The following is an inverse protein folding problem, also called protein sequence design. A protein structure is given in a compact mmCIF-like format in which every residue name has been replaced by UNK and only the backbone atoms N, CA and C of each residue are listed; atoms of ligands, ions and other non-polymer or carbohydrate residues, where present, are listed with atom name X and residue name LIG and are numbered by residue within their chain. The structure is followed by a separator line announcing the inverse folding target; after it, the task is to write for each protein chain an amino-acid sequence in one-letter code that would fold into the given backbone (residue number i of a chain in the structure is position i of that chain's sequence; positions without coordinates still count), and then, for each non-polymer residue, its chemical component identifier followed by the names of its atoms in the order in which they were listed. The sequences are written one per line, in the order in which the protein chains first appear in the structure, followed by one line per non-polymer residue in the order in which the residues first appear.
data_IF_186294271121
#
_entry.id   IF_186294271121
#
_cell.length_a   1.000
_cell.length_b   1.000
_cell.length_c   1.000
_cell.angle_alpha   90.00
_cell.angle_beta   90.00
_cell.angle_gamma   90.00
#
_symmetry.space_group_name_H-M   'P 1'
#
loop_
_entity.id
_entity.type
_entity.pdbx_description
1 polymer ?
#
# COMPACT_ATOMS: atom_id res chain seq x y z
N UNK A 1 -0.04 4.79 -0.83
CA UNK A 1 1.58 4.84 -0.56
C UNK A 1 2.00 5.41 -2.51
N UNK A 2 2.84 5.69 -1.89
CA UNK A 2 3.91 6.25 -2.98
C UNK A 2 4.90 5.42 -3.70
N UNK A 3 5.59 5.78 -4.77
CA UNK A 3 5.98 4.98 -5.36
C UNK A 3 6.14 4.19 -6.69
N UNK A 4 6.81 4.02 -7.80
CA UNK A 4 7.18 4.12 -9.03
C UNK A 4 6.76 2.43 -8.89
N UNK A 5 5.59 2.12 -10.87
CA UNK A 5 5.48 0.44 -10.45
C UNK A 5 7.03 -0.37 -10.21
N UNK A 6 6.17 -1.51 -10.34
CA UNK A 6 7.07 -2.75 -9.44
C UNK A 6 8.56 -2.61 -8.45
N UNK A 7 8.07 -1.05 -7.97
CA UNK A 7 8.96 -1.39 -6.87
C UNK A 7 8.42 -2.08 -5.20
N UNK A 8 7.45 -2.86 -5.67
CA UNK A 8 6.95 -3.87 -4.44
C UNK A 8 6.05 -3.18 -3.70
N UNK A 9 5.47 -2.52 -4.15
CA UNK A 9 4.41 -1.71 -3.28
C UNK A 9 2.85 -2.64 -2.51
N UNK A 10 2.44 -3.18 -3.49
CA UNK A 10 1.65 -4.37 -3.34
C UNK A 10 2.18 -5.60 -2.74
N UNK A 11 3.55 -5.50 -3.09
CA UNK A 11 3.78 -7.13 -2.20
C UNK A 11 4.43 -6.96 -0.76
N UNK A 12 4.56 -6.14 -0.57
CA UNK A 12 4.76 -5.37 0.93
C UNK A 12 3.31 -5.26 1.81
N UNK A 13 2.44 -4.76 1.15
CA UNK A 13 1.24 -5.57 1.68
C UNK A 13 0.32 -6.14 1.58
N UNK A 14 0.72 -7.03 0.99
CA UNK A 14 0.17 -8.43 1.14
C UNK A 14 1.22 -9.16 2.14
N UNK A 15 2.54 -8.97 2.21
CA UNK A 15 3.04 -9.80 2.93
C UNK A 15 2.77 -9.41 4.60
N UNK A 16 2.44 -8.06 4.49
CA UNK A 16 2.28 -7.48 6.05
C UNK A 16 0.71 -7.90 6.29
N UNK A 17 -0.25 -7.95 5.34
CA UNK A 17 -1.43 -8.12 6.44
C UNK A 17 -2.11 -9.57 5.96
N UNK A 18 -1.79 -10.24 4.93
CA UNK A 18 -1.66 -12.34 4.46
C UNK A 18 -0.85 -12.65 5.06
N UNK A 19 0.61 -12.81 5.21
CA UNK A 19 1.23 -13.09 5.60
C UNK A 19 2.31 -13.51 3.57
N UNK A 20 1.63 -13.35 2.96
CA UNK A 20 2.37 -14.13 1.70
C UNK A 20 2.88 -13.16 0.86
N UNK A 21 3.83 -14.28 0.08
CA UNK A 21 4.72 -12.99 -1.13
C UNK A 21 4.37 -14.01 -2.08
N UNK A 22 3.96 -13.56 -3.17
CA UNK A 22 4.33 -14.17 -4.64
C UNK A 22 5.11 -13.09 -5.22
N UNK A 23 5.86 -14.34 -5.99
CA UNK A 23 6.95 -14.64 -7.05
C UNK A 23 6.46 -13.23 -8.29
N UNK A 24 5.13 -13.93 -8.95
CA UNK A 24 4.01 -13.19 -10.03
C UNK A 24 3.14 -12.32 -9.37
N UNK A 25 3.45 -11.11 -9.47
CA UNK A 25 2.40 -10.34 -8.67
C UNK A 25 2.34 -9.76 -10.08
N UNK A 26 0.94 -9.63 -10.34
CA UNK A 26 -0.27 -9.13 -11.81
C UNK A 26 -0.04 -7.05 -11.49
N UNK A 27 0.06 -6.39 -12.34
CA UNK A 27 0.03 -5.00 -12.38
C UNK A 27 -1.38 -5.04 -11.74
N UNK A 28 -1.32 -3.87 -10.43
CA UNK A 28 -2.20 -3.27 -9.65
C UNK A 28 -3.08 -2.43 -10.66
N UNK A 29 -4.48 -2.71 -10.94
CA UNK A 29 -5.59 -2.03 -11.92
C UNK A 29 -5.89 -0.79 -10.50
N UNK A 30 -5.64 0.33 -10.45
CA UNK A 30 -6.61 1.21 -10.08
C UNK A 30 -5.81 1.35 -8.61
N UNK A 31 -6.70 1.12 -7.38
CA UNK A 31 -6.19 1.27 -5.77
C UNK A 31 -7.33 -0.02 -5.04
N UNK A 32 -6.13 -0.69 -4.34
CA UNK A 32 -6.59 -1.75 -3.73
C UNK A 32 -6.53 -1.12 -1.92
N UNK A 33 -7.35 -1.90 -1.40
CA UNK A 33 -7.72 -1.12 -0.08
C UNK A 33 -7.13 -2.49 1.14
N UNK A 34 -6.76 -2.30 1.87
CA UNK A 34 -5.85 -3.23 2.90
C UNK A 34 -6.60 -3.04 4.10
N UNK A 35 -6.74 -3.86 5.35
CA UNK A 35 -7.22 -3.55 6.93
C UNK A 35 -6.09 -4.35 7.10
N UNK A 36 -5.48 -4.17 8.36
CA UNK A 36 -5.19 -4.77 9.95
C UNK A 36 -5.23 -3.94 10.93
N UNK A 37 -5.51 -5.01 11.78
CA UNK A 37 -6.06 -4.58 13.19
C UNK A 37 -4.53 -5.21 14.05
N UNK A 38 -4.37 -3.98 15.03
CA UNK A 38 -2.74 -3.76 15.63
C UNK A 38 -2.97 -3.57 16.35
N UNK A 39 -2.95 -4.49 17.63
CA UNK A 39 -2.59 -3.79 19.25
C UNK A 39 -1.45 -3.18 19.64
N UNK A 40 -1.33 -2.11 20.00
CA UNK A 40 -0.59 -1.19 20.29
C UNK A 40 0.60 -1.11 22.50
N UNK A 41 -0.90 -1.25 22.70
CA UNK A 41 -0.80 -1.48 23.97
C UNK A 41 -1.69 -2.31 24.74
N UNK A 42 -1.88 -2.90 26.01
CA UNK A 42 -2.69 -3.53 26.35
C UNK A 42 -4.78 -3.38 26.44
N UNK A 43 -4.88 -3.36 25.43
CA UNK A 43 -6.58 -2.98 25.55
C UNK A 43 -6.52 -1.73 24.38
N UNK A 44 -5.72 -1.47 23.48
CA UNK A 44 -5.56 -0.35 22.65
C UNK A 44 -5.32 -1.02 21.46
N UNK A 45 -6.55 -0.98 20.91
CA UNK A 45 -6.79 -1.85 19.30
C UNK A 45 -6.61 -0.65 18.50
N UNK A 46 -6.31 -0.32 17.23
CA UNK A 46 -6.14 0.36 16.02
C UNK A 46 -6.34 -0.30 14.75
N UNK A 47 -6.75 0.45 14.52
CA UNK A 47 -7.40 -0.26 12.51
C UNK A 47 -6.28 0.52 11.67
N UNK A 48 -5.54 -0.10 11.90
CA UNK A 48 -4.84 0.26 10.04
C UNK A 48 -5.37 0.31 8.41
N UNK A 49 -5.22 1.25 8.00
CA UNK A 49 -5.68 1.27 6.68
C UNK A 49 -4.67 1.35 5.68
N UNK A 50 -4.41 0.68 4.89
CA UNK A 50 -3.63 0.97 3.84
C UNK A 50 -4.38 1.27 2.61
N UNK A 51 -3.74 2.10 1.26
CA UNK A 51 -4.16 2.05 0.59
C UNK A 51 -3.09 2.02 -0.54
N UNK A 52 -3.22 1.03 -1.35
CA UNK A 52 -2.23 0.47 -2.17
C UNK A 52 -2.62 1.16 -3.77
N UNK A 53 -2.00 1.83 -4.41
CA UNK A 53 -2.10 2.31 -5.47
C UNK A 53 -1.62 1.97 -6.77
N UNK A 54 -1.71 1.92 -7.92
CA UNK A 54 -1.36 1.59 -9.22
C UNK A 54 -0.42 2.73 -9.21
N UNK A 55 1.37 2.37 -9.67
CA UNK A 55 2.65 2.62 -9.73
C UNK A 55 2.45 3.33 -11.28
N UNK A 56 1.41 3.20 -12.19
CA UNK A 56 1.72 3.88 -13.50
C UNK A 56 1.38 5.10 -13.95
N UNK A 57 2.01 6.24 -14.10
CA UNK A 57 1.72 7.55 -14.92
C UNK A 57 0.16 7.76 -14.86
N UNK A 58 -0.01 7.12 -15.55
CA UNK A 58 -1.56 7.39 -15.88
C UNK A 58 -2.72 7.34 -15.01
N UNK A 59 -2.27 6.64 -13.63
CA UNK A 59 -3.74 7.44 -12.49
C UNK A 59 -3.11 8.05 -11.52
N UNK A 60 -2.30 8.77 -11.96
CA UNK A 60 -1.84 9.98 -11.23
C UNK A 60 -3.50 10.99 -10.58
N UNK A 61 -4.55 11.18 -11.24
CA UNK A 61 -5.28 11.66 -11.47
C UNK A 61 -6.25 11.30 -10.56
N UNK A 62 -6.40 10.15 -9.70
CA UNK A 62 -7.01 9.09 -9.25
C UNK A 62 -6.25 9.20 -7.92
N UNK A 63 -5.25 9.48 -7.85
CA UNK A 63 -4.73 9.48 -6.34
C UNK A 63 -4.95 10.61 -5.55
N UNK A 64 -5.36 11.52 -5.98
CA UNK A 64 -5.65 12.70 -5.06
C UNK A 64 -6.45 12.59 -3.98
N UNK A 65 -7.90 11.62 -4.40
CA UNK A 65 -8.81 11.61 -3.92
C UNK A 65 -8.48 10.66 -2.79
N UNK A 66 -8.22 9.53 -2.69
CA UNK A 66 -7.50 8.94 -1.89
C UNK A 66 -6.16 9.10 -0.88
N UNK A 67 -5.96 10.26 -1.05
CA UNK A 67 -4.86 10.82 0.03
C UNK A 67 -5.84 12.06 0.91
N UNK A 68 -6.97 11.98 0.95
CA UNK A 68 -7.69 13.06 1.46
C UNK A 68 -8.33 12.25 3.19
N UNK A 69 -7.55 12.99 4.58
CA UNK A 69 -7.95 12.32 5.23
C UNK A 69 -6.93 10.93 5.57
N UNK A 70 -5.41 10.86 5.16
CA UNK A 70 -4.42 10.16 5.12
C UNK A 70 -3.89 10.77 6.77
N UNK A 71 -3.52 9.41 7.48
CA UNK A 71 -2.81 10.06 8.58
C UNK A 71 -1.21 9.68 8.42
N UNK A 72 -0.66 9.39 7.53
CA UNK A 72 0.64 9.59 7.27
C UNK A 72 0.88 8.77 5.53
N UNK A 73 2.29 8.70 4.86
CA UNK A 73 2.67 8.45 3.94
C UNK A 73 3.48 7.83 4.09
N UNK A 74 3.40 6.51 3.15
CA UNK A 74 5.00 5.92 2.99
C UNK A 74 5.52 5.75 1.50
N UNK A 75 6.31 6.29 1.46
CA UNK A 75 7.37 6.11 -0.18
C UNK A 75 8.33 4.82 -0.70
N UNK A 76 7.95 4.49 -1.37
CA UNK A 76 8.89 3.16 -1.37
C UNK A 76 9.58 3.47 -2.91
N UNK A 77 10.99 2.82 -2.93
CA UNK A 77 11.50 3.11 -4.34
C UNK A 77 12.66 1.30 -4.18
N UNK A 78 12.65 0.80 -5.33
CA UNK A 78 13.78 -0.01 -5.66
C UNK A 78 15.51 0.46 -5.39
N UNK A 79 15.98 -0.45 -4.59
CA UNK A 79 17.57 -0.01 -4.40
C UNK A 79 18.38 -0.19 -5.46
N UNK A 80 18.06 -1.01 -6.30
CA UNK A 80 18.50 -2.04 -7.74
C UNK A 80 18.16 -1.23 -8.94
N UNK A 81 16.98 -0.08 -9.21
CA UNK A 81 16.98 0.58 -9.82
C UNK A 81 17.32 2.22 -9.81
#
# INVERSE_FOLDING_TARGET
MLGDSTVGKSSLLRRYTEGVFLDAVNQTVGVDFYVQFVELEPGLRVKLQFWDTAGQERFRSVTRSYYRNSAGGMLLFDLTN
#
